data_IF_099383451913
#
_entry.id   IF_099383451913
#
_cell.length_a   1.000
_cell.length_b   1.000
_cell.length_c   1.000
_cell.angle_alpha   90.00
_cell.angle_beta   90.00
_cell.angle_gamma   90.00
#
_symmetry.space_group_name_H-M   'P 1'
#
loop_
_entity.id
_entity.type
_entity.pdbx_description
1 polymer ?
#
# COMPACT_ATOMS: atom_id res chain seq x y z
N UNK A 1 25.95 -1.41 5.49
CA UNK A 1 25.41 -0.20 4.86
C UNK A 1 24.33 0.21 6.06
N UNK A 2 24.60 1.52 6.80
CA UNK A 2 23.30 1.47 7.81
C UNK A 2 22.33 2.38 7.06
N UNK A 3 21.43 1.96 6.87
CA UNK A 3 20.22 2.27 6.61
C UNK A 3 19.74 3.29 7.96
N UNK A 4 19.46 4.55 7.36
CA UNK A 4 18.82 5.51 7.96
C UNK A 4 17.97 5.45 8.40
N UNK A 5 17.39 5.18 9.99
CA UNK A 5 16.02 5.09 10.09
C UNK A 5 15.20 5.89 10.41
N UNK A 6 14.48 6.34 9.52
CA UNK A 6 13.52 7.79 9.22
C UNK A 6 12.51 7.46 10.53
N UNK A 7 12.82 8.14 11.65
CA UNK A 7 11.82 8.10 12.92
C UNK A 7 10.40 7.93 12.66
N UNK A 8 9.58 7.89 11.85
CA UNK A 8 8.41 7.95 11.10
C UNK A 8 8.17 6.70 10.19
N UNK A 9 8.89 5.66 10.34
CA UNK A 9 8.68 4.39 9.86
C UNK A 9 8.98 3.51 10.68
N UNK A 10 7.82 2.97 10.61
CA UNK A 10 7.91 1.42 11.70
C UNK A 10 8.72 -0.20 10.76
N UNK A 11 9.19 -0.46 11.28
CA UNK A 11 9.34 -1.81 10.79
C UNK A 11 7.85 -2.91 11.18
N UNK A 12 7.10 -3.68 9.55
CA UNK A 12 6.03 -4.38 10.09
C UNK A 12 5.97 -5.23 10.98
N UNK A 13 7.31 -5.82 11.42
CA UNK A 13 7.20 -6.86 12.81
C UNK A 13 7.24 -6.65 13.86
N UNK A 14 7.26 -4.36 13.80
CA UNK A 14 6.85 -3.83 15.23
C UNK A 14 5.36 -3.30 15.16
N UNK A 15 4.26 -3.82 14.34
CA UNK A 15 3.12 -3.63 14.25
C UNK A 15 1.95 -3.94 15.21
N UNK A 16 1.32 -3.31 15.86
CA UNK A 16 0.57 -3.65 17.13
C UNK A 16 -0.27 -4.66 16.82
N UNK A 17 -0.12 -5.68 17.58
CA UNK A 17 -0.91 -7.08 17.43
C UNK A 17 -2.10 -7.41 17.50
N UNK A 18 -3.11 -5.64 17.85
CA UNK A 18 -4.13 -5.62 17.62
C UNK A 18 -4.57 -6.03 16.35
N UNK A 19 -4.09 -5.16 15.00
CA UNK A 19 -4.19 -5.21 13.52
C UNK A 19 -4.28 -6.66 13.09
N UNK A 20 -3.78 -7.57 13.54
CA UNK A 20 -4.15 -9.53 13.13
C UNK A 20 -5.95 -9.92 13.75
N UNK A 21 -6.28 -8.70 14.90
CA UNK A 21 -7.80 -8.86 14.99
C UNK A 21 -8.54 -8.98 13.66
N UNK A 22 -8.26 -7.72 12.86
CA UNK A 22 -9.24 -7.57 11.69
C UNK A 22 -10.35 -6.88 11.95
N UNK A 23 -10.43 -6.18 13.79
CA UNK A 23 -11.94 -5.66 14.30
C UNK A 23 -11.75 -4.75 13.89
N UNK A 24 -11.59 -4.05 13.52
CA UNK A 24 -12.03 -2.14 13.42
C UNK A 24 -11.71 -1.87 11.09
N UNK A 25 -12.23 -1.08 11.19
CA UNK A 25 -12.53 -0.67 9.33
C UNK A 25 -11.02 0.26 9.57
N UNK A 26 -10.52 0.40 8.51
CA UNK A 26 -9.30 1.43 8.25
C UNK A 26 -8.18 1.06 8.40
N UNK A 27 -7.54 -0.14 9.07
CA UNK A 27 -6.31 -0.79 8.62
C UNK A 27 -6.37 -1.07 7.45
N UNK A 28 -4.98 -0.42 6.73
CA UNK A 28 -4.56 -0.76 5.58
C UNK A 28 -3.18 -1.34 5.02
N UNK A 29 -3.66 -1.83 4.19
CA UNK A 29 -2.03 -2.75 3.03
C UNK A 29 -1.95 -2.08 1.91
N UNK A 30 -0.84 -1.81 1.61
CA UNK A 30 -0.80 -1.50 0.31
C UNK A 30 0.75 -2.37 -0.53
N UNK A 31 0.88 -2.85 -1.68
CA UNK A 31 2.13 -2.89 -2.15
C UNK A 31 1.84 -2.68 -3.66
N UNK A 32 3.06 -2.66 -4.25
CA UNK A 32 3.33 -2.07 -5.79
C UNK A 32 4.13 -3.33 -6.30
N UNK A 33 3.10 -3.92 -7.58
CA UNK A 33 3.69 -4.78 -8.02
C UNK A 33 4.10 -4.52 -9.61
N UNK A 34 5.65 -4.44 -9.83
CA UNK A 34 6.23 -3.88 -10.97
C UNK A 34 6.41 -5.20 -12.30
N UNK A 35 5.47 -4.54 -13.12
CA UNK A 35 5.88 -5.44 -14.62
C UNK A 35 7.13 -5.54 -15.07
N UNK A 36 6.80 -6.37 -16.61
CA UNK A 36 8.04 -6.67 -17.10
C UNK A 36 8.33 -5.83 -17.51
N UNK A 37 10.25 -5.87 -18.01
CA UNK A 37 11.05 -4.59 -17.60
C UNK A 37 10.61 -3.75 -17.29
N UNK A 38 10.39 -3.82 -16.40
CA UNK A 38 10.27 -2.76 -15.05
C UNK A 38 9.93 -1.27 -15.56
N UNK A 39 8.56 -2.04 -16.68
CA UNK A 39 7.78 -0.72 -17.42
C UNK A 39 6.29 -0.25 -16.63
N UNK A 40 5.73 -0.61 -16.21
CA UNK A 40 4.54 -0.73 -15.97
C UNK A 40 4.68 -1.24 -13.74
N UNK A 41 3.38 -0.58 -13.59
CA UNK A 41 3.22 -0.74 -12.41
C UNK A 41 1.85 -0.71 -11.87
N UNK A 42 1.25 -1.68 -10.82
CA UNK A 42 -0.18 -1.72 -10.50
C UNK A 42 -0.25 -1.64 -8.72
N UNK A 43 -0.51 -0.80 -8.18
CA UNK A 43 -0.95 -0.78 -6.65
C UNK A 43 -2.15 -1.78 -6.22
N UNK A 44 -1.86 -2.53 -5.29
CA UNK A 44 -2.68 -3.17 -4.47
C UNK A 44 -3.31 -2.27 -3.50
N UNK A 45 -4.22 -2.01 -2.69
CA UNK A 45 -4.67 -1.82 -1.40
C UNK A 45 -5.79 -2.21 -1.13
N UNK A 46 -5.45 -2.95 0.20
CA UNK A 46 -6.10 -4.10 1.26
C UNK A 46 -6.97 -3.20 2.32
N UNK A 47 -7.73 -3.63 2.41
CA UNK A 47 -8.59 -2.62 4.23
C UNK A 47 -8.79 -4.78 4.51
N UNK A 48 -8.17 -4.62 5.50
CA UNK A 48 -8.17 -5.55 6.68
C UNK A 48 -9.31 -6.87 7.03
N UNK A 49 -10.12 -5.90 7.80
CA UNK A 49 -11.49 -6.25 7.89
C UNK A 49 -12.61 -6.44 7.01
N UNK A 50 -12.82 -6.20 6.56
CA UNK A 50 -13.59 -6.77 5.04
C UNK A 50 -12.88 -6.97 4.02
N UNK A 51 -11.39 -7.22 3.72
CA UNK A 51 -10.72 -7.91 2.66
C UNK A 51 -10.99 -7.36 1.77
N UNK A 52 -11.71 -5.74 1.69
CA UNK A 52 -12.08 -5.14 0.11
C UNK A 52 -10.76 -4.26 -0.44
N UNK A 53 -10.58 -5.16 -1.78
CA UNK A 53 -9.25 -4.51 -2.36
C UNK A 53 -9.41 -4.42 -3.67
N UNK A 54 -8.27 -3.05 -3.38
CA UNK A 54 -8.51 -1.78 -5.04
C UNK A 54 -7.14 -2.21 -5.95
N UNK A 55 -7.44 -2.34 -6.94
CA UNK A 55 -6.19 -2.18 -7.61
C UNK A 55 -6.08 -0.94 -8.63
N UNK A 56 -5.04 -0.69 -8.36
CA UNK A 56 -5.08 0.78 -9.70
C UNK A 56 -3.86 0.81 -10.28
N UNK A 57 -4.06 1.07 -11.79
CA UNK A 57 -3.14 1.03 -13.24
C UNK A 57 -1.96 2.18 -12.60
N UNK A 58 -0.94 2.27 -12.37
CA UNK A 58 -0.01 3.51 -12.48
C UNK A 58 0.34 4.05 -13.71
N UNK A 59 0.24 3.31 -14.81
CA UNK A 59 0.47 4.21 -16.47
C UNK A 59 1.47 3.26 -16.95
N UNK A 60 1.73 3.78 -17.65
CA UNK A 60 2.75 2.78 -18.68
C UNK A 60 4.44 2.62 -18.48
N UNK A 61 4.40 3.75 -17.97
CA UNK A 61 5.97 4.06 -17.41
C UNK A 61 5.68 3.57 -15.81
N UNK A 62 6.39 3.10 -14.95
CA UNK A 62 6.28 2.81 -13.42
C UNK A 62 6.97 4.16 -12.80
N UNK A 63 6.79 4.64 -11.96
CA UNK A 63 7.69 6.00 -11.57
C UNK A 63 7.33 5.88 -9.92
N UNK A 64 7.80 6.31 -8.96
CA UNK A 64 7.69 6.55 -7.32
C UNK A 64 6.98 7.27 -7.51
N UNK A 65 6.81 8.60 -7.82
CA UNK A 65 5.48 9.45 -7.70
C UNK A 65 4.57 9.17 -8.31
N UNK A 66 4.20 8.60 -9.54
CA UNK A 66 3.27 7.77 -9.73
C UNK A 66 2.52 6.47 -8.92
N UNK A 67 3.15 5.96 -8.03
CA UNK A 67 2.79 5.01 -7.03
C UNK A 67 2.03 6.00 -6.36
N UNK A 68 3.34 6.89 -5.51
CA UNK A 68 2.81 7.71 -4.17
C UNK A 68 1.55 8.02 -4.65
N UNK A 69 0.94 8.98 -5.71
CA UNK A 69 -0.27 9.66 -5.96
C UNK A 69 -1.34 8.63 -5.86
N UNK A 70 -1.16 7.36 -6.50
CA UNK A 70 -1.95 6.57 -6.49
C UNK A 70 -2.31 6.18 -4.38
N UNK A 71 -1.88 5.93 -3.97
CA UNK A 71 -1.90 5.60 -2.65
C UNK A 71 -2.36 6.66 -1.65
N UNK A 72 -1.75 8.03 -2.23
CA UNK A 72 -2.69 9.42 -1.53
C UNK A 72 -4.16 9.47 -1.55
N UNK A 73 -4.07 9.37 -3.19
CA UNK A 73 -5.59 9.54 -3.80
C UNK A 73 -6.60 8.72 -3.91
N UNK A 74 -6.19 7.25 -3.64
CA UNK A 74 -7.18 6.47 -3.20
C UNK A 74 -8.07 6.63 -2.14
N UNK A 75 -9.29 6.18 -2.70
CA UNK A 75 -11.09 6.42 -1.80
C UNK A 75 -11.33 5.16 -2.04
N UNK A 76 -11.59 4.66 -0.78
CA UNK A 76 -12.92 3.71 -0.72
C UNK A 76 -14.13 4.23 -0.82
N UNK A 77 -14.92 3.83 -1.69
CA UNK A 77 -16.08 4.96 -1.23
C UNK A 77 -17.01 3.37 -1.21
N UNK A 78 -17.38 3.95 -0.26
CA UNK A 78 -18.92 2.98 0.31
C UNK A 78 -20.15 3.34 0.00
N UNK A 79 -20.96 2.39 -0.91
CA UNK A 79 -22.10 2.41 -1.68
C UNK A 79 -22.91 3.33 -1.00
#
# INVERSE_FOLDING_TARGET
MAVRHNSNHLPIEDRPAIIETRSRVGDREADASIGKRHRQAIVSIIEWKSGFTLFLFVGLLKSATGVGSKLVDCRFREE
#
